data_IF_919149895985
#
_entry.id   IF_919149895985
#
_cell.length_a   1.000
_cell.length_b   1.000
_cell.length_c   1.000
_cell.angle_alpha   90.00
_cell.angle_beta   90.00
_cell.angle_gamma   90.00
#
_symmetry.space_group_name_H-M   'P 1'
#
loop_
_entity.id
_entity.type
_entity.pdbx_description
1 polymer ?
#
# COMPACT_ATOMS: atom_id res chain seq x y z
N UNK A 1 -1.07 35.89 -10.75
CA UNK A 1 -0.07 35.73 -9.04
C UNK A 1 -1.21 36.07 -8.14
N UNK A 2 -0.80 35.05 -7.44
CA UNK A 2 -1.65 34.92 -5.96
C UNK A 2 -0.82 34.69 -5.10
N UNK A 3 -1.09 35.48 -3.80
CA UNK A 3 0.15 35.73 -3.11
C UNK A 3 -0.10 34.42 -1.99
N UNK A 4 1.02 33.98 -1.29
CA UNK A 4 1.18 32.86 -0.60
C UNK A 4 1.10 33.22 0.60
N UNK A 5 -0.11 32.66 1.31
CA UNK A 5 -0.49 32.70 2.67
C UNK A 5 0.34 32.13 3.39
N UNK A 6 1.12 32.74 4.01
CA UNK A 6 1.68 31.68 4.89
C UNK A 6 0.99 30.71 5.69
N UNK A 7 1.21 29.76 5.75
CA UNK A 7 0.26 28.57 6.33
C UNK A 7 0.41 28.07 7.65
N UNK A 8 -0.11 29.01 8.44
CA UNK A 8 0.19 29.08 9.86
C UNK A 8 -0.31 27.57 10.58
N UNK A 9 0.97 26.88 10.52
CA UNK A 9 1.06 25.71 11.67
C UNK A 9 0.95 24.26 10.94
N UNK A 10 1.86 24.09 10.07
CA UNK A 10 1.44 23.44 9.43
C UNK A 10 3.10 22.79 8.57
N UNK A 11 4.06 22.44 10.17
CA UNK A 11 5.52 22.49 9.58
C UNK A 11 5.93 21.17 9.61
N UNK A 12 5.28 20.27 9.82
CA UNK A 12 5.40 18.93 9.72
C UNK A 12 4.44 18.03 8.96
N UNK A 13 5.43 17.09 8.63
CA UNK A 13 4.85 15.41 7.61
C UNK A 13 4.32 14.85 8.47
N UNK A 14 3.22 13.84 8.57
CA UNK A 14 3.03 12.81 8.88
C UNK A 14 2.39 11.40 8.18
N UNK A 15 3.07 10.22 7.90
CA UNK A 15 3.24 9.05 7.41
C UNK A 15 2.12 8.13 7.94
N UNK A 16 0.86 8.27 7.36
CA UNK A 16 -0.56 7.89 7.77
C UNK A 16 -0.29 6.01 8.03
N UNK A 17 -1.02 5.71 8.44
CA UNK A 17 -1.01 3.91 8.79
C UNK A 17 -1.76 3.75 7.59
N UNK A 18 -2.97 4.52 7.12
CA UNK A 18 -3.95 3.42 6.13
C UNK A 18 -3.20 3.34 4.96
N UNK A 19 -2.41 4.15 4.14
CA UNK A 19 -2.37 4.43 3.24
C UNK A 19 -0.68 4.94 2.78
N UNK A 20 -0.07 4.73 3.87
CA UNK A 20 1.81 4.72 4.05
C UNK A 20 2.48 6.21 2.97
N UNK A 21 1.31 7.44 2.87
CA UNK A 21 1.24 8.41 2.58
C UNK A 21 2.10 9.71 2.84
N UNK A 22 2.44 10.55 3.03
CA UNK A 22 3.00 11.83 3.77
C UNK A 22 2.02 12.96 3.36
N UNK A 23 1.50 13.71 4.34
CA UNK A 23 0.79 14.52 4.86
C UNK A 23 1.16 15.50 5.55
N UNK A 24 1.18 16.81 5.09
CA UNK A 24 1.03 17.83 6.00
C UNK A 24 0.16 17.87 7.52
N UNK A 25 0.45 17.89 8.48
CA UNK A 25 0.27 17.88 10.03
C UNK A 25 -0.10 18.98 10.68
N UNK A 26 -0.70 19.06 11.70
CA UNK A 26 -0.40 19.81 13.12
C UNK A 26 -0.59 19.09 14.08
N UNK A 27 0.42 19.43 15.06
CA UNK A 27 0.07 18.59 16.63
C UNK A 27 -0.67 19.12 17.58
N UNK A 28 -1.72 19.09 18.42
CA UNK A 28 -2.43 19.25 19.32
C UNK A 28 -2.73 18.08 20.26
N UNK A 29 -1.87 18.60 21.48
CA UNK A 29 -1.44 18.19 22.56
C UNK A 29 -2.82 18.42 23.60
N UNK A 30 -3.43 17.77 24.48
CA UNK A 30 -4.40 17.77 25.36
C UNK A 30 -4.50 16.56 26.44
N UNK A 31 -3.74 16.90 27.65
CA UNK A 31 -3.45 16.22 28.49
C UNK A 31 -2.43 14.71 28.43
N UNK A 32 -2.92 13.60 28.18
CA UNK A 32 -2.04 12.51 28.10
C UNK A 32 -2.16 12.04 26.06
N UNK A 33 -3.01 12.54 25.48
CA UNK A 33 -3.97 12.75 24.44
C UNK A 33 -2.19 13.84 23.54
N UNK A 34 -1.82 12.76 22.13
CA UNK A 34 -1.48 13.84 21.15
C UNK A 34 -2.91 13.52 20.10
N UNK A 35 -2.93 14.60 19.29
CA UNK A 35 -3.97 14.14 17.86
C UNK A 35 -2.72 14.94 16.48
N UNK A 36 -2.94 14.24 15.85
CA UNK A 36 -2.26 14.38 14.45
C UNK A 36 -3.41 15.31 13.48
N UNK A 37 -3.33 16.43 13.22
CA UNK A 37 -4.47 16.84 12.23
C UNK A 37 -4.12 17.36 11.31
N UNK A 38 -4.58 16.38 10.41
CA UNK A 38 -4.08 16.52 8.48
C UNK A 38 -4.92 18.13 8.08
N UNK A 39 -3.73 18.98 7.61
CA UNK A 39 -4.18 20.07 6.96
C UNK A 39 -5.12 19.62 5.36
N UNK A 40 -6.56 20.22 5.23
CA UNK A 40 -7.29 20.46 4.72
C UNK A 40 -8.52 19.18 4.85
N UNK A 41 -8.36 18.63 5.94
CA UNK A 41 -9.41 17.27 6.38
C UNK A 41 -10.09 17.67 7.31
N UNK A 42 -11.05 17.12 7.52
CA UNK A 42 -11.67 17.04 8.86
C UNK A 42 -11.21 16.72 9.72
N UNK A 43 -11.97 16.33 11.55
CA UNK A 43 -11.53 16.29 12.58
C UNK A 43 -11.82 14.50 12.67
N UNK A 44 -12.48 14.07 11.95
CA UNK A 44 -13.08 12.29 11.27
C UNK A 44 -11.86 11.72 10.95
N UNK A 45 -10.82 12.54 10.60
CA UNK A 45 -9.47 11.60 9.63
C UNK A 45 -8.52 12.12 10.59
N UNK A 46 -8.51 12.55 11.70
CA UNK A 46 -7.21 13.07 13.22
C UNK A 46 -7.18 11.73 13.68
N UNK A 47 -5.73 11.75 13.81
CA UNK A 47 -5.41 10.34 14.47
C UNK A 47 -4.92 10.98 15.67
N UNK A 48 -5.14 9.22 16.55
CA UNK A 48 -5.32 9.87 18.18
C UNK A 48 -4.82 9.02 18.95
N UNK A 49 -3.58 9.69 19.34
CA UNK A 49 -2.21 8.67 20.14
C UNK A 49 -2.70 9.05 21.85
N UNK A 50 -2.90 8.16 22.64
CA UNK A 50 -2.83 8.14 23.89
C UNK A 50 -0.94 7.54 24.67
N UNK A 51 -0.81 8.60 25.71
CA UNK A 51 0.41 8.09 25.91
C UNK A 51 0.62 6.78 26.75
N UNK A 52 -1.05 6.23 27.10
CA UNK A 52 -0.40 4.95 28.06
C UNK A 52 -0.44 3.82 26.92
N UNK A 53 -0.69 4.25 25.92
CA UNK A 53 -1.19 2.91 24.57
C UNK A 53 -0.15 2.16 24.36
N UNK A 54 1.09 2.73 24.20
CA UNK A 54 2.42 2.27 23.95
C UNK A 54 2.68 0.92 24.99
N UNK A 55 3.48 0.42 24.63
CA UNK A 55 3.52 -0.70 25.30
C UNK A 55 5.22 -0.55 25.10
N UNK A 56 5.92 -0.66 24.56
CA UNK A 56 7.54 -1.04 24.45
C UNK A 56 8.26 0.36 23.85
N UNK A 57 9.57 0.29 23.90
CA UNK A 57 10.23 1.29 22.99
C UNK A 57 10.34 1.47 21.68
N UNK A 58 10.26 0.20 20.85
CA UNK A 58 9.95 -0.31 19.10
C UNK A 58 8.98 0.36 19.17
N UNK A 59 7.54 0.75 19.67
CA UNK A 59 6.16 0.90 19.32
C UNK A 59 6.52 2.33 19.16
N UNK A 60 7.08 3.19 20.01
CA UNK A 60 7.43 4.70 20.32
C UNK A 60 8.51 5.04 18.77
N UNK A 61 9.79 4.36 18.89
CA UNK A 61 10.52 4.80 17.78
C UNK A 61 9.93 4.46 16.59
N UNK A 62 8.54 3.65 15.99
CA UNK A 62 8.14 3.58 14.86
C UNK A 62 6.71 4.43 14.69
N UNK A 63 6.46 5.08 15.63
CA UNK A 63 5.95 6.37 15.92
C UNK A 63 6.79 7.43 15.42
N UNK A 64 8.01 7.72 15.96
CA UNK A 64 8.93 8.96 15.57
C UNK A 64 9.68 8.74 14.08
N UNK A 65 9.19 7.51 13.74
CA UNK A 65 9.73 7.82 11.99
C UNK A 65 8.76 8.16 11.34
N UNK A 66 7.63 8.05 11.64
CA UNK A 66 6.25 8.71 10.50
C UNK A 66 6.56 9.83 10.45
N UNK A 67 6.95 11.14 11.41
CA UNK A 67 6.93 12.42 11.43
C UNK A 67 8.06 13.01 10.76
N UNK A 68 8.22 13.83 9.79
CA UNK A 68 10.01 14.82 9.76
C UNK A 68 8.80 16.42 8.96
N UNK A 69 9.71 17.10 9.02
CA UNK A 69 9.29 18.72 8.20
C UNK A 69 9.19 18.31 6.97
N UNK A 70 8.37 19.19 6.87
CA UNK A 70 7.69 19.38 5.68
C UNK A 70 8.38 19.54 4.17
N UNK A 71 8.80 18.77 3.25
CA UNK A 71 9.67 18.24 1.94
C UNK A 71 8.94 19.53 1.56
N UNK A 72 10.00 20.30 1.15
CA UNK A 72 9.90 21.06 -0.39
C UNK A 72 9.77 21.07 -1.44
N UNK A 73 8.66 21.65 -2.06
CA UNK A 73 9.20 21.12 -3.88
C UNK A 73 9.78 21.63 -4.55
N UNK A 74 10.37 20.80 -5.32
CA UNK A 74 11.74 21.45 -5.69
C UNK A 74 10.94 22.19 -7.24
N UNK A 75 12.46 22.81 -7.41
CA UNK A 75 12.04 24.05 -8.76
C UNK A 75 12.69 23.42 -10.15
N UNK A 76 12.80 24.17 -11.04
CA UNK A 76 13.06 23.70 -12.06
C UNK A 76 14.54 24.06 -12.39
N UNK A 77 15.23 24.99 -11.91
CA UNK A 77 16.47 25.19 -11.81
C UNK A 77 17.71 24.50 -10.50
N UNK A 78 16.99 23.88 -9.73
CA UNK A 78 17.13 23.07 -8.83
C UNK A 78 17.70 21.55 -9.60
N UNK A 79 17.41 21.24 -10.51
CA UNK A 79 17.11 19.80 -10.61
C UNK A 79 18.67 19.19 -10.98
N UNK A 80 19.41 19.80 -11.03
CA UNK A 80 21.05 19.70 -10.84
C UNK A 80 21.52 18.96 -9.99
N UNK A 81 21.16 19.68 -8.43
CA UNK A 81 21.38 19.24 -6.90
C UNK A 81 20.90 17.74 -6.93
N UNK A 82 20.02 17.06 -7.88
CA UNK A 82 19.30 16.07 -7.41
C UNK A 82 21.00 14.54 -7.98
N UNK A 83 20.83 13.87 -7.44
CA UNK A 83 21.84 12.61 -7.78
C UNK A 83 20.92 11.36 -7.58
N UNK A 84 21.88 10.61 -8.63
CA UNK A 84 20.89 8.57 -8.01
C UNK A 84 21.98 8.90 -6.90
N UNK A 85 20.61 7.88 -6.13
CA UNK A 85 20.78 6.95 -4.75
C UNK A 85 20.42 8.21 -3.60
N UNK A 86 19.66 9.43 -4.18
CA UNK A 86 19.17 10.17 -3.16
C UNK A 86 17.87 9.69 -2.64
N UNK A 87 17.47 9.81 -1.70
CA UNK A 87 16.02 9.69 -1.26
C UNK A 87 14.91 10.80 -1.64
N UNK A 88 13.81 11.10 -2.02
CA UNK A 88 13.29 11.61 -2.63
C UNK A 88 12.12 11.60 -2.10
N UNK A 89 11.00 12.77 -1.92
CA UNK A 89 9.35 12.40 -1.69
C UNK A 89 8.77 12.85 -3.13
N UNK A 90 7.93 11.99 -3.66
CA UNK A 90 7.73 12.04 -5.37
C UNK A 90 5.93 11.52 -5.12
N UNK A 91 5.29 12.68 -5.68
CA UNK A 91 3.69 13.07 -6.20
C UNK A 91 3.49 11.34 -6.87
N UNK A 92 2.26 10.60 -6.35
CA UNK A 92 2.12 9.51 -7.12
C UNK A 92 0.72 10.05 -7.34
N UNK A 93 0.44 9.33 -8.39
CA UNK A 93 -1.32 9.72 -8.83
C UNK A 93 -1.54 7.77 -8.44
N UNK A 94 -1.38 6.83 -7.21
CA UNK A 94 -1.39 5.75 -6.97
C UNK A 94 -2.41 5.10 -7.19
N UNK A 95 -3.99 6.02 -6.99
CA UNK A 95 -4.90 5.70 -6.61
C UNK A 95 -6.22 6.04 -7.83
N UNK A 96 -5.61 6.97 -8.86
CA UNK A 96 -6.50 7.10 -9.98
C UNK A 96 -7.36 8.66 -9.75
N UNK A 97 -7.50 9.67 -10.15
CA UNK A 97 -7.81 10.74 -10.37
C UNK A 97 -7.32 12.27 -9.77
N UNK A 98 -7.27 13.31 -9.33
CA UNK A 98 -6.62 14.53 -9.38
C UNK A 98 -5.85 14.94 -8.22
N UNK A 99 -6.04 13.55 -7.03
CA UNK A 99 -4.92 13.65 -6.14
C UNK A 99 -3.74 12.78 -5.85
N UNK A 100 -2.99 13.81 -5.79
CA UNK A 100 -1.50 13.56 -5.89
C UNK A 100 -1.14 13.03 -4.43
N UNK A 101 -0.79 12.00 -3.97
CA UNK A 101 0.12 11.60 -2.64
C UNK A 101 1.38 11.25 -2.94
N UNK A 102 1.60 11.37 -1.47
CA UNK A 102 3.30 11.73 -1.71
C UNK A 102 3.99 10.69 -0.65
N UNK A 103 4.66 9.66 -1.53
CA UNK A 103 6.00 8.80 -1.18
C UNK A 103 7.19 8.86 -1.29
N UNK A 104 7.61 8.33 -0.81
CA UNK A 104 9.37 8.59 -0.68
C UNK A 104 10.27 7.41 -1.81
N UNK A 105 11.20 7.75 -2.61
CA UNK A 105 11.22 6.99 -3.55
C UNK A 105 12.81 7.35 -3.53
N UNK A 106 13.94 6.51 -3.98
CA UNK A 106 15.13 6.66 -4.45
C UNK A 106 14.99 6.48 -6.33
N UNK A 107 16.31 8.09 -6.16
CA UNK A 107 16.87 8.29 -7.77
C UNK A 107 17.69 6.96 -8.22
N UNK A 108 16.92 6.15 -9.57
CA UNK A 108 18.11 5.26 -9.62
C UNK A 108 18.90 5.51 -10.99
N UNK A 109 18.31 6.64 -11.72
CA UNK A 109 19.15 7.13 -12.97
C UNK A 109 18.62 8.50 -13.17
N UNK A 110 19.12 9.08 -13.72
CA UNK A 110 18.85 10.68 -14.39
C UNK A 110 19.22 11.34 -15.86
N UNK A 111 18.17 11.20 -16.19
CA UNK A 111 18.63 11.54 -17.71
C UNK A 111 18.21 12.98 -18.15
N UNK A 112 19.45 13.77 -17.92
CA UNK A 112 19.88 14.91 -17.92
C UNK A 112 19.65 15.60 -19.52
N UNK A 113 18.93 16.50 -19.99
CA UNK A 113 18.40 17.53 -21.09
C UNK A 113 18.46 18.58 -20.82
N UNK A 114 18.73 19.39 -22.36
CA UNK A 114 18.61 20.94 -22.37
C UNK A 114 17.36 21.29 -21.65
N UNK A 115 17.42 22.33 -20.43
CA UNK A 115 15.96 22.85 -20.17
C UNK A 115 15.82 24.15 -21.42
N UNK A 116 14.11 24.10 -21.35
CA UNK A 116 13.46 25.16 -22.40
C UNK A 116 13.45 26.31 -21.79
N UNK A 117 13.16 27.21 -21.98
CA UNK A 117 12.72 28.39 -21.47
C UNK A 117 11.39 28.87 -22.11
N UNK A 118 10.06 29.17 -21.54
CA UNK A 118 9.02 29.99 -22.03
C UNK A 118 8.62 31.19 -21.48
N UNK A 119 7.95 32.03 -21.90
CA UNK A 119 8.05 33.50 -21.53
C UNK A 119 9.21 34.20 -20.50
N UNK A 120 10.34 33.00 -20.54
CA UNK A 120 11.45 33.84 -19.87
C UNK A 120 11.54 33.00 -18.42
N UNK A 121 10.70 32.10 -18.09
CA UNK A 121 10.51 31.04 -16.99
C UNK A 121 11.04 29.59 -16.97
N UNK A 122 12.31 29.02 -16.70
CA UNK A 122 13.35 28.14 -17.10
C UNK A 122 12.16 26.63 -16.67
N UNK A 123 12.12 25.79 -17.62
CA UNK A 123 11.35 24.49 -17.95
C UNK A 123 12.49 23.10 -18.02
N UNK A 124 12.45 22.68 -17.04
CA UNK A 124 12.92 21.48 -16.56
C UNK A 124 12.36 20.08 -17.23
N UNK A 125 12.73 19.49 -18.52
CA UNK A 125 12.58 18.51 -19.25
C UNK A 125 13.01 17.37 -18.74
N UNK A 126 14.28 17.19 -17.67
CA UNK A 126 15.32 15.91 -17.33
C UNK A 126 14.05 14.97 -16.71
N UNK A 127 14.29 13.69 -16.97
CA UNK A 127 13.83 12.35 -16.90
C UNK A 127 14.62 12.18 -15.61
N UNK A 128 13.69 11.44 -14.41
CA UNK A 128 14.37 10.94 -13.24
C UNK A 128 13.61 9.49 -13.15
N UNK A 129 14.28 8.43 -13.19
CA UNK A 129 13.82 7.04 -12.83
C UNK A 129 14.20 7.26 -11.60
N UNK A 130 12.86 6.95 -10.78
CA UNK A 130 12.73 6.64 -9.29
C UNK A 130 12.04 4.98 -8.85
N UNK A 131 12.47 4.44 -7.83
CA UNK A 131 11.96 3.64 -6.81
C UNK A 131 11.61 3.50 -6.10
N UNK A 132 10.36 3.11 -6.14
CA UNK A 132 9.83 3.87 -4.61
C UNK A 132 10.26 2.35 -3.29
N UNK A 133 10.10 3.48 -2.37
CA UNK A 133 10.62 2.96 -0.78
C UNK A 133 9.19 2.07 -0.43
N UNK A 134 7.93 2.92 -0.20
CA UNK A 134 6.97 2.49 0.02
C UNK A 134 5.79 3.24 -0.22
N UNK A 135 4.75 2.73 -0.07
CA UNK A 135 3.28 3.01 -0.30
C UNK A 135 3.20 1.70 -1.65
N UNK A 136 1.82 2.24 -2.67
CA UNK A 136 1.32 1.23 -3.41
C UNK A 136 2.28 0.87 -4.57
N UNK A 137 3.21 1.44 -4.67
CA UNK A 137 4.59 0.96 -6.01
C UNK A 137 5.67 0.81 -5.61
N UNK A 138 5.66 0.21 -3.84
CA UNK A 138 6.55 0.20 -3.85
C UNK A 138 7.68 -1.05 -4.54
N UNK A 139 8.73 -0.70 -4.76
CA UNK A 139 10.03 -1.23 -5.79
C UNK A 139 9.73 -1.13 -7.30
N UNK A 140 8.71 -0.89 -7.65
CA UNK A 140 8.56 -0.39 -8.96
C UNK A 140 9.53 0.82 -9.46
N UNK A 141 9.92 1.02 -10.45
CA UNK A 141 10.51 1.96 -10.81
C UNK A 141 9.41 2.71 -12.44
N UNK A 142 9.71 4.30 -11.81
CA UNK A 142 8.88 4.73 -12.59
C UNK A 142 9.43 6.15 -12.73
N UNK A 143 9.35 6.40 -13.83
CA UNK A 143 9.73 7.96 -14.77
C UNK A 143 8.92 9.08 -14.11
N UNK A 144 9.71 9.97 -13.56
CA UNK A 144 8.57 11.22 -13.32
C UNK A 144 9.78 12.30 -13.59
N UNK A 145 9.11 13.59 -13.88
CA UNK A 145 9.80 15.02 -14.39
C UNK A 145 10.29 15.57 -12.71
N UNK A 146 10.82 17.05 -12.68
CA UNK A 146 10.99 17.31 -11.24
C UNK A 146 9.90 18.26 -10.26
N UNK A 147 8.55 18.35 -11.31
CA UNK A 147 7.13 18.97 -10.72
C UNK A 147 6.82 17.94 -9.72
N UNK A 148 6.93 16.54 -9.87
CA UNK A 148 6.64 15.86 -8.94
C UNK A 148 7.69 16.01 -7.79
N UNK A 149 8.26 16.13 -7.58
CA UNK A 149 9.27 15.87 -6.23
C UNK A 149 9.56 17.02 -5.47
N UNK A 150 9.69 16.18 -4.02
CA UNK A 150 10.19 17.53 -2.86
C UNK A 150 11.30 16.79 -2.55
N UNK A 151 12.69 17.36 -1.92
CA UNK A 151 13.54 17.05 -1.19
C UNK A 151 13.36 17.01 0.26
N UNK A 152 13.78 15.62 0.71
CA UNK A 152 13.98 15.32 2.51
C UNK A 152 15.16 16.67 3.35
N UNK A 153 14.00 17.47 3.44
CA UNK A 153 14.82 18.01 4.85
C UNK A 153 15.45 16.94 6.01
N UNK A 154 16.35 16.57 5.69
CA UNK A 154 17.16 15.62 7.18
C UNK A 154 16.25 15.75 8.56
N UNK A 155 16.17 14.24 8.98
CA UNK A 155 15.53 14.08 10.01
C UNK A 155 14.87 15.22 10.65
N UNK A 156 13.51 15.71 11.15
CA UNK A 156 13.06 16.63 11.90
C UNK A 156 13.81 16.59 13.17
N UNK A 157 14.68 17.34 13.74
CA UNK A 157 14.74 17.73 15.37
C UNK A 157 12.90 17.66 15.90
N UNK A 158 12.95 16.77 16.45
CA UNK A 158 11.90 16.22 17.39
C UNK A 158 10.76 17.39 17.59
N UNK A 159 9.89 17.76 16.76
CA UNK A 159 9.23 19.43 17.20
C UNK A 159 8.68 19.16 19.07
N UNK A 160 8.55 20.13 19.03
CA UNK A 160 8.94 20.03 21.04
C UNK A 160 7.45 19.82 21.34
N UNK A 161 6.19 19.37 20.77
CA UNK A 161 5.12 18.76 20.66
C UNK A 161 5.56 17.18 21.15
N UNK A 162 6.10 16.65 19.39
CA UNK A 162 6.74 14.77 20.09
C UNK A 162 7.36 15.16 20.85
N UNK A 163 8.37 15.92 21.59
CA UNK A 163 9.55 15.64 22.36
C UNK A 163 8.30 15.46 23.72
N UNK A 164 7.65 16.53 24.04
CA UNK A 164 6.27 16.32 25.22
C UNK A 164 5.80 15.13 25.18
N UNK A 165 5.25 14.35 23.97
CA UNK A 165 4.63 13.05 24.04
C UNK A 165 5.73 12.38 24.70
N UNK A 166 6.77 11.82 24.25
CA UNK A 166 7.39 10.60 24.21
C UNK A 166 7.99 11.18 25.89
N UNK A 167 7.92 12.26 26.42
CA UNK A 167 8.68 12.39 27.71
C UNK A 167 6.92 11.72 28.43
N UNK A 168 5.76 11.97 28.00
CA UNK A 168 4.61 11.20 29.12
C UNK A 168 4.18 10.17 28.44
N UNK A 169 4.75 9.18 27.39
CA UNK A 169 4.99 7.87 27.41
C UNK A 169 6.32 7.37 27.68
N UNK A 170 7.27 7.26 28.05
CA UNK A 170 7.97 6.92 28.68
C UNK A 170 8.03 7.05 30.01
N UNK A 171 7.33 7.57 30.70
CA UNK A 171 7.15 7.89 32.00
C UNK A 171 5.83 6.54 32.25
N UNK A 172 5.14 6.64 31.72
CA UNK A 172 4.37 5.53 31.36
C UNK A 172 5.01 4.13 31.26
N UNK A 173 5.74 3.74 30.74
CA UNK A 173 6.16 3.03 30.43
C UNK A 173 7.45 2.37 31.69
N UNK A 174 7.96 3.45 32.05
CA UNK A 174 8.59 3.05 33.39
C UNK A 174 7.44 3.05 34.64
N UNK A 175 6.56 3.57 34.80
CA UNK A 175 5.40 3.02 35.97
C UNK A 175 5.28 1.42 35.33
N UNK A 176 4.77 1.52 34.41
CA UNK A 176 4.38 -0.53 33.66
C UNK A 176 5.43 -1.45 34.51
N UNK A 177 6.68 -0.49 34.08
CA UNK A 177 8.05 -1.87 34.42
C UNK A 177 8.40 -1.87 35.91
N UNK A 178 8.06 -0.68 36.89
CA UNK A 178 7.64 -0.77 38.57
C UNK A 178 6.40 -1.64 39.17
N UNK A 179 6.01 -1.94 38.28
CA UNK A 179 4.48 -2.82 38.82
C UNK A 179 4.80 -3.86 38.61
N UNK A 180 5.51 -4.68 37.72
CA UNK A 180 6.03 -6.02 37.81
C UNK A 180 6.60 -6.79 38.67
N UNK A 181 7.53 -5.91 39.13
CA UNK A 181 8.37 -6.35 40.33
C UNK A 181 7.89 -6.12 41.67
N UNK A 182 6.36 -5.64 41.87
CA UNK A 182 5.86 -5.81 43.47
C UNK A 182 4.92 -7.03 43.46
N UNK A 183 5.04 -7.45 42.49
CA UNK A 183 4.14 -9.18 42.78
C UNK A 183 5.29 -10.02 42.99
N UNK A 184 6.44 -10.23 43.57
CA UNK A 184 6.76 -11.02 44.14
C UNK A 184 7.53 -10.69 45.96
N UNK A 185 6.31 -10.36 46.29
CA UNK A 185 6.42 -10.61 47.81
C UNK A 185 5.59 -11.52 48.82
N UNK A 186 6.36 -12.83 48.66
CA UNK A 186 6.21 -13.93 49.38
C UNK A 186 7.39 -14.80 50.45
N UNK A 187 7.99 -14.40 51.49
CA UNK A 187 9.14 -14.83 51.87
C UNK A 187 9.81 -16.23 52.19
N UNK A 188 11.09 -16.07 52.20
CA UNK A 188 11.68 -16.73 53.00
C UNK A 188 13.14 -15.79 53.54
N UNK A 189 13.67 -15.75 54.83
CA UNK A 189 14.65 -14.62 55.55
C UNK A 189 16.33 -15.41 55.57
N UNK A 190 16.81 -14.44 55.96
CA UNK A 190 18.42 -14.21 56.62
C UNK A 190 19.43 -15.55 55.77
N UNK A 191 20.70 -15.00 55.24
CA UNK A 191 21.54 -14.81 55.88
C UNK A 191 23.25 -14.08 55.28
N UNK A 192 23.41 -13.16 55.85
CA UNK A 192 24.90 -12.68 55.77
C UNK A 192 25.62 -12.29 54.42
N UNK A 193 26.42 -11.23 53.80
CA UNK A 193 27.91 -11.51 53.95
C UNK A 193 28.04 -10.76 52.61
N UNK A 194 28.60 -9.52 52.53
CA UNK A 194 29.87 -8.84 52.12
C UNK A 194 29.87 -8.65 50.04
N UNK A 195 30.48 -7.77 49.49
CA UNK A 195 30.93 -6.27 49.37
C UNK A 195 31.23 -6.13 47.88
N UNK A 196 31.68 -4.45 47.76
CA UNK A 196 31.97 -3.74 46.73
C UNK A 196 32.25 -4.23 45.57
N UNK A 197 32.24 -4.03 44.11
CA UNK A 197 32.18 -2.57 43.36
C UNK A 197 32.39 -2.27 42.38
N UNK A 198 31.59 -1.05 41.51
CA UNK A 198 30.76 -0.89 40.51
C UNK A 198 31.62 -1.74 39.17
N UNK A 199 30.78 -1.56 37.79
CA UNK A 199 30.99 -1.47 36.33
C UNK A 199 30.17 -1.75 35.44
N UNK A 200 30.00 -0.66 34.42
CA UNK A 200 29.40 -0.56 33.39
C UNK A 200 28.37 -1.50 32.50
N UNK A 201 27.32 -1.01 32.42
CA UNK A 201 26.79 -0.81 30.18
C UNK A 201 27.61 -2.19 29.56
N UNK A 202 26.49 -2.62 29.00
CA UNK A 202 25.91 -3.01 27.69
C UNK A 202 26.11 -4.29 27.46
N UNK A 203 24.38 -4.99 26.80
CA UNK A 203 23.80 -5.29 25.66
C UNK A 203 24.40 -7.09 25.18
N UNK A 204 23.78 -8.19 25.06
CA UNK A 204 23.15 -8.57 24.13
C UNK A 204 22.39 -9.79 24.15
N UNK A 205 21.39 -10.22 22.92
CA UNK A 205 21.10 -11.47 22.65
C UNK A 205 19.50 -10.96 23.13
N UNK A 206 18.60 -11.31 21.32
CA UNK A 206 18.40 -11.75 20.34
C UNK A 206 17.60 -13.15 20.97
N UNK A 207 16.39 -13.25 20.23
CA UNK A 207 15.52 -14.47 19.75
C UNK A 207 14.07 -13.59 19.50
N UNK A 208 13.86 -13.83 18.50
CA UNK A 208 13.90 -14.53 17.66
C UNK A 208 12.44 -13.92 16.61
N UNK A 209 13.18 -14.47 15.12
CA UNK A 209 11.80 -14.46 13.69
C UNK A 209 11.21 -15.17 13.83
N UNK A 210 9.79 -14.73 13.71
CA UNK A 210 9.37 -15.81 12.72
C UNK A 210 7.85 -14.99 11.52
N UNK A 211 8.29 -14.57 10.92
CA UNK A 211 7.14 -14.68 9.57
C UNK A 211 6.67 -15.68 9.13
N UNK A 212 5.33 -16.04 10.06
CA UNK A 212 4.88 -17.44 9.16
C UNK A 212 3.82 -17.51 8.21
N UNK A 213 4.26 -17.55 6.65
CA UNK A 213 3.37 -18.14 5.81
C UNK A 213 3.23 -19.05 5.36
N UNK A 214 2.49 -20.43 5.90
CA UNK A 214 1.97 -21.37 5.57
C UNK A 214 0.55 -21.43 6.20
N UNK A 215 -0.13 -21.99 5.39
CA UNK A 215 -1.38 -22.58 5.42
C UNK A 215 -1.51 -23.80 5.55
N UNK A 216 -2.44 -24.25 7.18
CA UNK A 216 -2.86 -25.25 7.51
C UNK A 216 -3.83 -24.72 8.91
N UNK A 217 -4.93 -25.50 9.11
CA UNK A 217 -6.11 -25.10 9.76
C UNK A 217 -5.50 -25.25 11.28
N UNK A 218 -6.78 -24.66 12.02
CA UNK A 218 -7.71 -24.81 13.31
C UNK A 218 -7.39 -23.98 14.10
N UNK A 219 -9.03 -24.12 14.65
CA UNK A 219 -9.46 -23.10 15.74
C UNK A 219 -9.29 -21.99 16.34
N UNK A 220 -10.49 -21.04 15.41
CA UNK A 220 -11.46 -20.57 16.61
C UNK A 220 -12.77 -20.55 15.69
N UNK A 221 -13.64 -21.03 15.93
CA UNK A 221 -14.69 -20.71 15.70
C UNK A 221 -15.29 -20.35 17.15
N UNK A 222 -16.69 -19.65 16.73
CA UNK A 222 -17.20 -19.10 17.84
C UNK A 222 -16.60 -18.12 18.22
N UNK A 223 -18.17 -16.71 18.55
CA UNK A 223 -18.32 -15.19 18.70
C UNK A 223 -18.01 -14.49 17.12
N UNK A 224 -18.96 -13.71 17.24
CA UNK A 224 -20.09 -13.47 17.27
C UNK A 224 -21.36 -13.17 16.26
N UNK A 225 -22.46 -14.23 16.81
CA UNK A 225 -23.91 -13.94 16.55
C UNK A 225 -24.39 -12.88 17.43
N UNK A 226 -25.37 -11.82 16.60
CA UNK A 226 -26.02 -11.25 17.87
C UNK A 226 -26.04 -9.52 18.26
N UNK A 227 -25.99 -8.62 17.04
CA UNK A 227 -26.98 -7.32 17.74
C UNK A 227 -26.34 -6.71 18.55
N UNK A 228 -26.06 -5.51 17.72
CA UNK A 228 -26.68 -4.35 18.02
C UNK A 228 -27.04 -3.12 16.81
N UNK A 229 -28.05 -3.44 15.98
CA UNK A 229 -28.73 -2.14 15.35
C UNK A 229 -28.17 -0.93 15.28
N UNK A 230 -27.15 -0.44 14.36
CA UNK A 230 -27.08 1.41 13.66
C UNK A 230 -27.26 1.37 12.30
N UNK A 231 -28.30 1.96 11.81
CA UNK A 231 -28.94 2.14 10.73
C UNK A 231 -28.24 2.30 10.13
N UNK A 232 -28.18 1.79 8.56
CA UNK A 232 -27.07 1.93 7.08
C UNK A 232 -25.83 0.95 6.87
N UNK A 233 -26.51 -0.18 6.53
CA UNK A 233 -25.58 -1.17 5.59
C UNK A 233 -24.70 -0.25 4.45
N UNK A 234 -23.56 -0.29 4.54
CA UNK A 234 -22.30 0.32 3.49
C UNK A 234 -23.04 -1.35 2.66
N UNK A 235 -23.10 -1.47 1.57
CA UNK A 235 -23.67 -2.18 0.84
C UNK A 235 -22.10 -3.58 0.70
N UNK A 236 -22.38 -4.91 0.95
CA UNK A 236 -21.02 -5.86 1.05
C UNK A 236 -21.04 -5.99 -0.46
N UNK A 237 -20.12 -5.29 -0.76
CA UNK A 237 -19.43 -5.10 -2.43
C UNK A 237 -19.03 -6.17 -2.53
N UNK A 238 -18.59 -7.48 -3.56
CA UNK A 238 -17.87 -8.64 -3.84
C UNK A 238 -17.27 -8.15 -5.13
N UNK A 239 -16.38 -8.77 -5.17
CA UNK A 239 -15.39 -8.58 -6.14
C UNK A 239 -15.11 -9.60 -6.92
N UNK A 240 -14.65 -10.13 -8.34
CA UNK A 240 -14.28 -10.85 -8.95
C UNK A 240 -13.09 -10.01 -9.73
N UNK A 241 -11.89 -11.14 -9.87
CA UNK A 241 -10.93 -10.72 -10.51
C UNK A 241 -10.61 -11.10 -11.93
N UNK A 242 -10.67 -10.85 -13.08
CA UNK A 242 -10.15 -11.60 -14.29
C UNK A 242 -8.99 -10.93 -15.27
N UNK A 243 -8.44 -11.49 -15.60
CA UNK A 243 -7.25 -11.52 -16.29
C UNK A 243 -7.26 -11.89 -18.12
N UNK A 244 -6.37 -11.99 -18.65
CA UNK A 244 -6.40 -11.89 -20.03
C UNK A 244 -7.18 -11.57 -21.32
N UNK A 245 -7.44 -10.31 -20.77
CA UNK A 245 -8.62 -9.73 -21.80
C UNK A 245 -8.27 -8.79 -22.57
N UNK A 246 -8.75 -8.30 -23.76
CA UNK A 246 -7.96 -7.46 -24.86
C UNK A 246 -8.10 -6.32 -23.90
N UNK A 247 -6.56 -5.31 -24.66
CA UNK A 247 -6.23 -4.22 -23.99
C UNK A 247 -7.17 -2.94 -24.74
N UNK A 248 -8.18 -3.16 -25.63
CA UNK A 248 -9.19 -2.20 -25.96
C UNK A 248 -10.50 -2.68 -25.71
N UNK A 249 -10.74 -3.56 -24.90
CA UNK A 249 -12.29 -4.13 -24.31
C UNK A 249 -12.63 -3.17 -23.16
N UNK A 250 -14.17 -2.67 -23.93
CA UNK A 250 -14.30 -1.03 -23.04
C UNK A 250 -15.39 -2.10 -22.02
N UNK A 251 -15.30 -0.95 -20.99
CA UNK A 251 -15.90 -1.48 -19.50
C UNK A 251 -17.42 -1.95 -19.67
N UNK A 252 -18.23 -0.86 -20.85
CA UNK A 252 -19.41 -1.16 -21.02
C UNK A 252 -19.94 -2.19 -21.73
N UNK A 253 -18.88 -2.53 -22.72
CA UNK A 253 -19.36 -3.94 -23.27
C UNK A 253 -19.15 -5.15 -22.75
N UNK A 254 -18.19 -5.10 -21.54
CA UNK A 254 -17.83 -6.56 -20.50
C UNK A 254 -19.14 -6.14 -19.57
N UNK A 255 -19.51 -5.13 -19.36
CA UNK A 255 -20.56 -4.92 -18.28
C UNK A 255 -21.75 -5.79 -19.13
N UNK A 256 -22.06 -4.90 -19.99
CA UNK A 256 -23.79 -5.40 -20.82
C UNK A 256 -23.69 -7.02 -21.20
N UNK A 257 -22.56 -7.36 -21.62
CA UNK A 257 -21.80 -8.87 -21.76
C UNK A 257 -22.43 -9.45 -20.69
N UNK A 258 -22.13 -9.36 -19.60
CA UNK A 258 -22.22 -10.06 -18.33
C UNK A 258 -23.64 -10.16 -17.75
N UNK A 259 -24.66 -8.85 -18.29
CA UNK A 259 -25.83 -8.53 -17.87
C UNK A 259 -26.88 -9.14 -18.95
N UNK A 260 -26.06 -9.18 -20.17
CA UNK A 260 -26.87 -10.21 -21.27
C UNK A 260 -27.08 -11.84 -20.71
N UNK A 261 -25.98 -12.15 -20.18
CA UNK A 261 -25.57 -13.86 -20.45
C UNK A 261 -25.85 -14.22 -18.95
N UNK A 262 -26.26 -13.43 -17.54
CA UNK A 262 -26.41 -13.72 -16.28
C UNK A 262 -27.63 -12.70 -15.79
N UNK A 263 -28.13 -11.91 -16.26
CA UNK A 263 -29.19 -10.72 -15.88
C UNK A 263 -29.14 -10.24 -14.43
N UNK A 264 -27.80 -10.49 -14.56
CA UNK A 264 -26.94 -9.56 -12.99
C UNK A 264 -26.46 -8.47 -13.48
N UNK A 265 -26.97 -7.20 -12.65
CA UNK A 265 -26.56 -5.62 -12.67
C UNK A 265 -25.55 -6.04 -11.87
N UNK A 266 -24.63 -5.35 -12.66
CA UNK A 266 -22.37 -5.47 -11.92
C UNK A 266 -22.03 -4.20 -12.70
N UNK A 267 -20.96 -3.39 -12.08
CA UNK A 267 -19.97 -2.95 -12.39
C UNK A 267 -18.66 -3.97 -12.98
N UNK A 268 -18.21 -3.18 -14.47
CA UNK A 268 -16.86 -4.00 -14.61
C UNK A 268 -16.31 -2.54 -14.86
N UNK A 269 -15.15 -2.84 -14.53
CA UNK A 269 -13.12 -1.94 -14.39
C UNK A 269 -12.51 -2.89 -15.86
N UNK A 270 -11.83 -2.24 -16.63
CA UNK A 270 -10.83 -2.58 -17.64
C UNK A 270 -9.76 -1.98 -17.20
N UNK A 271 -8.70 -2.13 -16.96
CA UNK A 271 -7.30 -2.07 -16.55
C UNK A 271 -6.18 -2.47 -17.44
N UNK A 272 -6.00 -1.92 -18.79
CA UNK A 272 -4.92 -2.20 -19.25
C UNK A 272 -3.33 -2.06 -18.90
N UNK A 273 -2.60 -2.89 -19.25
CA UNK A 273 -1.23 -2.93 -18.53
C UNK A 273 -0.56 -2.34 -19.57
N UNK A 274 0.56 -1.56 -19.31
CA UNK A 274 1.55 -1.19 -20.16
C UNK A 274 2.64 -2.65 -20.84
N UNK A 275 2.92 -2.92 -19.61
CA UNK A 275 4.26 -4.15 -19.27
C UNK A 275 3.80 -5.68 -20.06
N UNK A 276 1.77 -5.79 -20.34
CA UNK A 276 1.67 -7.10 -20.09
C UNK A 276 0.63 -7.12 -21.40
N UNK A 277 1.13 -8.10 -22.68
CA UNK A 277 0.08 -8.24 -23.72
C UNK A 277 -1.33 -8.11 -23.28
N UNK A 278 -2.05 -8.28 -22.35
CA UNK A 278 -3.23 -8.19 -21.87
C UNK A 278 -3.95 -7.32 -20.93
N UNK A 279 -5.27 -6.67 -20.61
CA UNK A 279 -5.56 -6.17 -19.81
C UNK A 279 -6.26 -7.13 -18.68
N UNK A 280 -6.56 -6.43 -17.86
CA UNK A 280 -7.27 -7.22 -16.46
C UNK A 280 -8.73 -6.14 -16.17
N UNK A 281 -9.27 -7.43 -15.10
CA UNK A 281 -10.87 -6.57 -14.96
C UNK A 281 -11.00 -7.03 -13.79
N UNK A 282 -12.26 -6.18 -13.25
CA UNK A 282 -12.89 -6.31 -12.07
C UNK A 282 -14.03 -5.87 -12.13
N UNK A 283 -15.23 -7.33 -11.97
CA UNK A 283 -16.64 -6.90 -11.66
C UNK A 283 -16.78 -6.59 -10.36
N UNK A 284 -17.77 -5.71 -9.82
CA UNK A 284 -18.31 -5.55 -8.76
C UNK A 284 -19.98 -5.61 -8.66
N UNK A 285 -20.29 -6.36 -7.59
CA UNK A 285 -21.92 -6.76 -7.46
C UNK A 285 -22.21 -6.31 -5.79
N UNK A 286 -23.34 -6.06 -5.14
CA UNK A 286 -23.74 -5.53 -4.42
C UNK A 286 -23.93 -6.64 -3.14
N UNK A 287 -23.75 -8.06 -3.71
CA UNK A 287 -24.11 -9.37 -3.03
C UNK A 287 -23.62 -10.62 -3.66
N UNK A 288 -23.27 -11.30 -2.79
CA UNK A 288 -22.44 -12.87 -2.82
C UNK A 288 -23.10 -13.63 -4.00
N UNK A 289 -24.77 -13.71 -3.72
CA UNK A 289 -25.27 -14.50 -4.66
C UNK A 289 -25.18 -14.01 -5.94
N UNK A 290 -25.22 -12.67 -6.08
CA UNK A 290 -25.20 -12.02 -7.79
C UNK A 290 -23.63 -12.40 -7.90
N UNK A 291 -22.93 -12.46 -7.22
CA UNK A 291 -21.58 -12.98 -7.62
C UNK A 291 -21.65 -14.66 -7.79
N UNK A 292 -22.15 -15.23 -7.21
CA UNK A 292 -22.26 -16.63 -7.33
C UNK A 292 -22.57 -17.38 -8.91
N UNK A 293 -24.28 -16.27 -9.32
CA UNK A 293 -24.52 -16.29 -10.20
C UNK A 293 -23.32 -16.42 -11.47
N UNK A 294 -22.76 -15.21 -11.37
CA UNK A 294 -21.82 -14.85 -12.13
C UNK A 294 -20.50 -15.92 -12.75
N UNK A 295 -20.02 -16.51 -11.10
CA UNK A 295 -18.81 -17.45 -11.30
C UNK A 295 -19.35 -18.35 -11.96
N UNK A 296 -20.83 -18.73 -11.52
CA UNK A 296 -21.59 -19.86 -12.06
C UNK A 296 -21.02 -20.16 -13.92
N UNK A 297 -21.25 -19.03 -14.58
CA UNK A 297 -21.11 -18.60 -15.80
C UNK A 297 -19.96 -18.35 -16.26
N UNK A 298 -19.17 -17.46 -15.26
CA UNK A 298 -17.63 -17.45 -16.35
C UNK A 298 -16.98 -18.64 -16.22
N UNK A 299 -16.84 -19.52 -14.89
CA UNK A 299 -16.49 -20.66 -14.63
C UNK A 299 -16.99 -22.20 -15.06
N UNK A 300 -17.99 -21.89 -15.87
CA UNK A 300 -18.48 -23.15 -16.67
C UNK A 300 -17.84 -24.26 -17.37
N UNK A 301 -17.72 -25.25 -16.80
CA UNK A 301 -17.24 -26.47 -17.65
C UNK A 301 -17.39 -26.52 -19.46
N UNK A 302 -19.05 -26.19 -19.64
CA UNK A 302 -19.68 -26.39 -20.99
C UNK A 302 -19.32 -25.26 -22.10
N UNK A 303 -18.75 -24.14 -21.61
CA UNK A 303 -18.30 -23.08 -22.16
C UNK A 303 -16.97 -22.57 -21.55
N UNK A 304 -16.34 -21.53 -22.80
CA UNK A 304 -15.39 -20.52 -22.51
C UNK A 304 -15.88 -18.83 -23.03
N UNK A 305 -15.75 -18.12 -22.28
CA UNK A 305 -15.90 -16.37 -22.46
C UNK A 305 -14.32 -16.55 -23.55
N UNK A 306 -14.61 -16.05 -24.60
CA UNK A 306 -13.72 -15.35 -25.30
C UNK A 306 -13.70 -13.97 -26.29
N UNK A 307 -12.32 -13.23 -26.42
CA UNK A 307 -12.56 -12.03 -27.17
C UNK A 307 -12.86 -12.77 -28.40
N UNK A 308 -13.14 -11.58 -29.33
CA UNK A 308 -13.14 -11.50 -30.52
C UNK A 308 -11.79 -12.38 -31.28
N UNK A 309 -10.93 -11.67 -30.77
CA UNK A 309 -9.46 -12.80 -31.53
C UNK A 309 -9.27 -14.11 -30.73
N UNK A 310 -9.60 -14.55 -29.95
CA UNK A 310 -9.89 -15.91 -29.27
C UNK A 310 -9.09 -16.11 -27.81
N UNK A 311 -8.91 -14.82 -27.63
CA UNK A 311 -8.21 -15.06 -26.21
C UNK A 311 -9.33 -15.00 -25.27
N UNK A 312 -9.36 -16.36 -24.03
CA UNK A 312 -9.81 -16.70 -22.82
C UNK A 312 -9.34 -15.99 -21.86
N UNK A 313 -10.82 -15.62 -21.47
CA UNK A 313 -11.24 -14.98 -20.21
C UNK A 313 -10.51 -15.61 -18.70
N UNK A 314 -10.11 -15.43 -18.35
CA UNK A 314 -9.54 -16.44 -16.70
C UNK A 314 -9.23 -15.40 -15.36
N UNK A 315 -10.52 -16.58 -14.45
CA UNK A 315 -10.82 -15.56 -13.15
C UNK A 315 -9.43 -16.40 -12.26
N UNK A 316 -8.53 -15.15 -11.68
CA UNK A 316 -7.21 -15.97 -11.25
C UNK A 316 -8.07 -15.65 -9.44
N UNK A 317 -8.86 -14.65 -8.94
CA UNK A 317 -8.90 -14.27 -7.91
C UNK A 317 -10.65 -14.77 -7.09
N UNK A 318 -10.62 -15.24 -6.37
CA UNK A 318 -12.18 -16.36 -6.07
C UNK A 318 -12.60 -15.76 -4.65
N UNK A 319 -12.02 -15.14 -3.72
CA UNK A 319 -12.24 -14.89 -2.51
C UNK A 319 -11.52 -13.50 -2.16
N UNK A 320 -12.12 -12.25 -1.68
CA UNK A 320 -11.48 -11.66 -1.21
C UNK A 320 -12.13 -11.25 0.30
N UNK A 321 -11.65 -10.36 1.75
CA UNK A 321 -11.78 -10.04 2.70
C UNK A 321 -11.71 -8.76 2.30
N UNK A 322 -12.86 -8.10 2.80
CA UNK A 322 -12.83 -6.43 2.91
C UNK A 322 -11.47 -5.45 2.89
N UNK A 323 -10.47 -6.02 3.37
CA UNK A 323 -9.70 -5.24 3.56
C UNK A 323 -8.69 -4.94 2.27
N UNK A 324 -8.83 -5.47 0.89
CA UNK A 324 -8.11 -5.11 -0.11
C UNK A 324 -9.06 -4.12 -1.25
N UNK A 325 -10.50 -3.96 -0.20
CA UNK A 325 -11.36 -2.67 -0.95
C UNK A 325 -11.05 -1.39 -0.73
N UNK A 326 -10.21 -1.07 0.03
CA UNK A 326 -9.56 0.25 0.44
C UNK A 326 -8.28 1.02 -0.67
N UNK A 327 -7.92 -0.21 -1.22
CA UNK A 327 -7.05 -0.12 -1.73
C UNK A 327 -7.36 0.46 -3.57
N UNK A 328 -8.57 0.54 -3.78
CA UNK A 328 -9.45 0.68 -5.12
C UNK A 328 -10.76 1.64 -5.01
N UNK A 329 -11.06 2.27 -4.20
CA UNK A 329 -12.28 2.79 -3.92
C UNK A 329 -11.72 4.53 -4.44
N UNK A 330 -10.84 4.60 -5.55
CA UNK A 330 -10.48 5.83 -5.99
C UNK A 330 -11.67 5.82 -7.01
N UNK A 331 -12.57 7.24 -6.94
CA UNK A 331 -13.70 7.69 -8.04
C UNK A 331 -13.12 7.19 -9.67
N UNK A 332 -13.57 5.68 -10.23
CA UNK A 332 -13.64 5.60 -11.62
C UNK A 332 -15.05 6.24 -12.16
N UNK A 333 -15.49 7.30 -12.48
CA UNK A 333 -16.38 8.09 -13.83
C UNK A 333 -15.88 7.20 -14.84
N UNK A 334 -16.73 6.58 -15.55
CA UNK A 334 -17.16 6.11 -16.53
C UNK A 334 -16.74 7.22 -17.82
N UNK A 335 -15.60 7.04 -18.60
CA UNK A 335 -15.70 8.06 -19.31
C UNK A 335 -16.13 7.56 -20.56
N UNK A 336 -17.58 7.65 -21.00
CA UNK A 336 -18.50 7.26 -21.95
C UNK A 336 -18.09 8.00 -23.38
N UNK A 337 -17.51 7.69 -24.34
CA UNK A 337 -17.27 7.90 -25.68
C UNK A 337 -18.08 6.82 -26.53
N UNK A 338 -18.97 7.47 -26.63
CA UNK A 338 -20.10 6.89 -27.67
C UNK A 338 -19.26 6.50 -28.76
N UNK A 339 -18.79 4.96 -28.97
CA UNK A 339 -18.89 4.54 -30.69
C UNK A 339 -19.51 3.13 -30.55
N UNK A 340 -20.09 3.50 -31.79
CA UNK A 340 -20.57 1.94 -31.60
C UNK A 340 -19.62 1.26 -32.21
N UNK A 341 -19.59 -0.35 -31.68
CA UNK A 341 -19.36 -1.14 -32.70
C UNK A 341 -19.04 -2.18 -31.56
N UNK A 342 -19.72 -3.34 -32.00
CA UNK A 342 -19.03 -4.95 -32.37
C UNK A 342 -19.14 -5.58 -30.59
N UNK A 343 -19.70 -6.87 -30.46
CA UNK A 343 -19.34 -7.52 -29.41
C UNK A 343 -17.85 -8.10 -29.28
N UNK A 344 -16.93 -7.76 -28.77
CA UNK A 344 -15.84 -8.24 -28.46
C UNK A 344 -15.95 -9.73 -27.49
N UNK A 345 -17.05 -9.75 -27.27
CA UNK A 345 -16.67 -11.16 -25.97
C UNK A 345 -17.71 -12.48 -26.58
N UNK A 346 -17.38 -13.31 -26.89
CA UNK A 346 -18.23 -14.15 -27.56
C UNK A 346 -18.07 -15.86 -26.76
N UNK A 347 -19.08 -16.19 -26.73
CA UNK A 347 -19.18 -17.70 -25.53
C UNK A 347 -18.90 -18.74 -26.82
N UNK A 348 -17.79 -19.59 -26.29
CA UNK A 348 -17.79 -20.62 -27.24
C UNK A 348 -18.08 -22.11 -26.81
N UNK A 349 -18.76 -23.11 -27.38
CA UNK A 349 -19.23 -24.24 -26.23
C UNK A 349 -18.15 -25.32 -26.82
N UNK A 350 -17.99 -26.37 -25.69
CA UNK A 350 -17.29 -27.27 -25.13
C UNK A 350 -18.11 -28.49 -26.24
N UNK A 351 -16.62 -28.76 -26.91
CA UNK A 351 -16.80 -29.75 -28.56
C UNK A 351 -16.76 -29.07 -29.64
N UNK A 352 -16.51 -27.76 -29.46
CA UNK A 352 -16.05 -26.91 -31.05
C UNK A 352 -14.19 -26.95 -30.86
N UNK A 353 -14.13 -26.78 -32.36
CA UNK A 353 -13.03 -26.23 -32.26
C UNK A 353 -12.17 -25.39 -31.83
N UNK A 354 -13.32 -24.31 -31.88
CA UNK A 354 -12.77 -22.62 -31.19
C UNK A 354 -12.73 -23.24 -29.76
N UNK A 355 -13.61 -23.79 -28.94
CA UNK A 355 -13.27 -24.10 -27.26
C UNK A 355 -12.18 -25.00 -27.43
N UNK A 356 -11.57 -25.92 -27.94
CA UNK A 356 -10.29 -26.52 -27.79
C UNK A 356 -9.29 -25.67 -27.87
N UNK A 357 -9.32 -24.62 -28.77
CA UNK A 357 -8.21 -23.88 -28.87
C UNK A 357 -8.32 -22.80 -28.01
N UNK A 358 -8.91 -22.21 -27.44
CA UNK A 358 -9.68 -21.24 -26.26
C UNK A 358 -9.33 -21.98 -25.17
N UNK A 359 -9.19 -23.20 -24.49
CA UNK A 359 -8.81 -23.99 -24.10
C UNK A 359 -7.14 -23.88 -23.59
N UNK A 360 -6.46 -24.50 -25.11
CA UNK A 360 -4.91 -24.17 -24.86
C UNK A 360 -4.40 -23.17 -24.57
N UNK A 361 -4.98 -21.87 -25.28
CA UNK A 361 -4.68 -20.85 -25.00
C UNK A 361 -4.78 -20.19 -23.21
N UNK A 362 -5.70 -20.76 -22.42
CA UNK A 362 -6.19 -20.57 -21.27
C UNK A 362 -5.18 -21.51 -20.41
N UNK A 363 -4.85 -22.50 -20.43
CA UNK A 363 -4.11 -23.37 -20.29
C UNK A 363 -2.34 -22.96 -19.70
N UNK A 364 -2.11 -22.61 -21.19
CA UNK A 364 -0.90 -21.58 -21.19
C UNK A 364 -0.40 -20.42 -20.91
N UNK A 365 -2.37 -19.79 -20.61
CA UNK A 365 -1.83 -18.32 -19.36
C UNK A 365 -1.64 -18.64 -18.41
N UNK A 366 -2.54 -20.19 -17.49
CA UNK A 366 -2.26 -20.09 -16.52
C UNK A 366 -1.27 -20.93 -16.03
N UNK A 367 -0.66 -21.28 -17.29
CA UNK A 367 1.24 -22.12 -16.66
C UNK A 367 2.14 -20.64 -16.79
N UNK A 368 1.94 -19.48 -17.33
CA UNK A 368 2.54 -18.82 -17.66
C UNK A 368 2.00 -17.62 -16.16
N UNK A 369 1.33 -17.18 -15.57
CA UNK A 369 0.77 -17.28 -14.24
C UNK A 369 1.72 -18.00 -12.83
N UNK A 370 1.45 -19.14 -13.23
CA UNK A 370 2.59 -19.77 -12.38
C UNK A 370 4.21 -19.88 -12.25
N UNK A 371 4.21 -19.69 -13.44
CA UNK A 371 5.88 -19.29 -13.45
C UNK A 371 6.23 -18.00 -12.84
N UNK A 372 5.07 -16.83 -13.18
CA UNK A 372 5.61 -15.76 -12.67
C UNK A 372 5.68 -15.86 -11.44
N UNK A 373 4.80 -16.80 -10.76
CA UNK A 373 4.44 -16.73 -9.14
C UNK A 373 5.53 -16.96 -8.43
N UNK A 374 6.23 -18.22 -9.74
CA UNK A 374 7.39 -19.13 -8.79
C UNK A 374 8.50 -18.07 -9.25
N UNK A 375 8.79 -17.26 -9.82
CA UNK A 375 9.97 -16.46 -10.24
C UNK A 375 9.61 -15.41 -8.84
N UNK A 376 8.61 -15.00 -8.50
CA UNK A 376 8.40 -13.93 -7.50
C UNK A 376 8.64 -14.24 -6.05
N UNK A 377 8.07 -15.40 -5.97
CA UNK A 377 8.74 -16.56 -4.32
C UNK A 377 9.89 -16.78 -4.75
N UNK A 378 10.51 -17.17 -5.65
CA UNK A 378 11.98 -17.38 -5.55
C UNK A 378 13.35 -16.00 -5.17
N UNK A 379 12.71 -14.81 -6.24
CA UNK A 379 13.36 -13.72 -5.59
C UNK A 379 13.46 -13.06 -4.41
N UNK A 380 12.16 -13.36 -3.59
CA UNK A 380 11.71 -13.14 -2.59
C UNK A 380 12.57 -14.04 -1.45
N UNK A 381 13.32 -14.86 -1.46
CA UNK A 381 13.83 -15.62 -1.11
C UNK A 381 15.34 -15.42 -1.12
N UNK A 382 16.12 -15.07 -2.44
CA UNK A 382 17.32 -14.69 -2.73
C UNK A 382 17.34 -13.45 -2.27
N UNK A 383 16.59 -12.55 -1.77
CA UNK A 383 16.51 -11.62 -1.55
C UNK A 383 16.69 -10.92 -0.15
N UNK A 384 15.80 -12.26 0.71
CA UNK A 384 16.01 -12.20 1.94
C UNK A 384 17.13 -12.80 2.46
N UNK A 385 18.18 -13.60 1.61
CA UNK A 385 19.30 -14.90 1.84
C UNK A 385 20.25 -13.37 1.57
N UNK A 386 20.02 -12.62 0.77
CA UNK A 386 21.35 -11.65 0.25
C UNK A 386 21.41 -10.35 1.80
N UNK A 387 19.85 -10.18 2.14
CA UNK A 387 19.88 -8.84 2.89
C UNK A 387 20.08 -9.60 4.35
N UNK A 388 20.50 -11.32 4.43
CA UNK A 388 20.78 -11.60 5.79
C UNK A 388 22.22 -11.43 6.22
N UNK A 389 22.62 -11.96 4.67
CA UNK A 389 24.20 -12.44 4.73
C UNK A 389 25.09 -11.00 4.77
N UNK A 390 24.46 -9.94 4.44
CA UNK A 390 24.60 -7.84 4.47
C UNK A 390 25.00 -7.92 5.83
N UNK A 391 23.74 -8.53 6.47
CA UNK A 391 23.33 -8.01 8.12
C UNK A 391 24.64 -8.45 8.91
N UNK A 392 25.06 -9.96 8.82
CA UNK A 392 26.50 -10.72 8.92
C UNK A 392 27.73 -10.12 8.94
N UNK A 393 27.66 -9.56 7.96
CA UNK A 393 28.89 -8.85 7.01
C UNK A 393 29.26 -7.56 8.45
N UNK A 394 28.35 -7.16 8.23
CA UNK A 394 28.18 -6.04 9.05
C UNK A 394 28.41 -5.99 10.49
N UNK A 395 28.39 -6.88 10.89
CA UNK A 395 28.78 -7.44 12.14
C UNK A 395 30.14 -8.07 12.89
N UNK A 396 30.91 -8.28 11.42
CA UNK A 396 32.15 -9.04 11.85
C UNK A 396 33.13 -7.78 11.26
N UNK A 397 32.40 -6.38 10.51
CA UNK A 397 33.24 -5.35 10.22
C UNK A 397 33.57 -4.85 11.61
N UNK A 398 32.37 -4.54 12.41
CA UNK A 398 32.32 -3.71 13.44
C UNK A 398 33.34 -3.99 15.04
N UNK A 399 34.49 -5.53 14.79
CA UNK A 399 35.36 -5.64 16.01
C UNK A 399 36.62 -6.01 15.17
#
# INVERSE_FOLDING_TARGET
>A
MANPRKRKGYYLEYRASDDDSWYSVRLVMKGQTMTVKYEGYTEECDEVFHAGDFKSKEEVDELVKRFRSVSPQMQDSECGSLKEGMIVCVGCNAFGGEDMLFYDAVIEAIHNVDHSFCNGEEECLCTFVISWLHGPKKGYLTDTGIEGMCILKGVAQVGPKIASFLKLVNRNLGKSSCMLTAASKYEISASEGSSCENGGSNLSMISSFEASFHSTNSKYSRLWEDDKDLGGQCPSSHFMFIENLERNLLPLSFRDFIHEHTSVPSQAYILPSPSMPYARGIIVVDSEDKRQKILQFLDNPAHLIVSSTGRPLVITERKLRHGMIKMWSGSYEPQDMCLVMDKDLMVVQSGTEAYERAKKLKDLFLEFMSHQRLLYKKFSVEEMMLLQTQQQFNQIIDV
#
